data_IF_227689543964
#
_entry.id   IF_227689543964
#
_cell.length_a   1.000
_cell.length_b   1.000
_cell.length_c   1.000
_cell.angle_alpha   90.00
_cell.angle_beta   90.00
_cell.angle_gamma   90.00
#
_symmetry.space_group_name_H-M   'P 1'
#
loop_
_entity.id
_entity.type
_entity.pdbx_description
1 polymer ?
#
# COMPACT_ATOMS: atom_id res chain seq x y z
N UNK A 1 14.83 -29.33 -4.57
CA UNK A 1 15.26 -30.55 -5.37
C UNK A 1 14.97 -32.13 -4.15
N UNK A 2 13.81 -32.88 -5.13
CA UNK A 2 13.01 -33.68 -4.41
C UNK A 2 13.22 -34.68 -4.98
N UNK A 3 13.54 -35.87 -4.75
CA UNK A 3 14.04 -37.11 -5.96
C UNK A 3 13.90 -36.91 -7.15
N UNK A 4 15.40 -36.05 -7.48
CA UNK A 4 15.84 -35.81 -8.57
C UNK A 4 15.03 -34.60 -9.66
N UNK A 5 14.08 -34.12 -8.90
CA UNK A 5 12.83 -33.05 -9.87
C UNK A 5 13.67 -31.81 -8.64
N UNK A 6 13.85 -30.41 -9.84
CA UNK A 6 13.97 -29.53 -9.57
C UNK A 6 13.00 -28.81 -9.39
N UNK A 7 12.12 -28.24 -8.39
CA UNK A 7 11.02 -27.42 -8.53
C UNK A 7 11.27 -26.30 -7.94
N UNK A 8 11.49 -24.65 -9.15
CA UNK A 8 11.49 -23.62 -8.83
C UNK A 8 10.40 -23.15 -8.14
N UNK A 9 10.58 -22.30 -6.96
CA UNK A 9 9.54 -21.91 -6.10
C UNK A 9 9.55 -20.41 -6.71
N UNK A 10 8.69 -20.02 -7.08
CA UNK A 10 8.55 -18.66 -7.55
C UNK A 10 8.04 -17.46 -6.73
N UNK A 11 6.86 -18.16 -6.10
CA UNK A 11 5.81 -17.04 -5.13
C UNK A 11 6.00 -18.17 -3.47
N UNK A 12 5.86 -16.88 -3.06
CA UNK A 12 5.29 -17.30 -1.43
C UNK A 12 4.42 -16.75 -0.94
N UNK A 13 3.65 -17.90 0.45
CA UNK A 13 2.36 -17.37 1.16
C UNK A 13 2.59 -15.79 1.96
N UNK A 14 3.87 -15.59 2.26
CA UNK A 14 4.09 -14.74 2.92
C UNK A 14 5.83 -13.90 2.45
N UNK A 15 5.53 -12.58 2.89
CA UNK A 15 7.20 -11.89 2.59
C UNK A 15 8.30 -12.73 3.25
N UNK A 16 9.12 -12.56 2.12
CA UNK A 16 10.40 -13.32 2.95
C UNK A 16 11.42 -12.06 2.81
N UNK A 17 12.09 -12.05 3.03
CA UNK A 17 13.24 -10.76 3.64
C UNK A 17 14.59 -11.13 2.58
N UNK A 18 15.34 -10.21 1.88
CA UNK A 18 16.31 -10.42 1.20
C UNK A 18 17.33 -8.99 1.70
N UNK A 19 18.55 -9.33 1.98
CA UNK A 19 19.51 -8.39 2.52
C UNK A 19 20.43 -8.07 1.25
N UNK A 20 20.72 -6.58 1.29
CA UNK A 20 22.02 -6.03 0.56
C UNK A 20 22.81 -5.17 1.82
N UNK A 21 24.07 -5.51 2.13
CA UNK A 21 24.69 -4.59 2.79
C UNK A 21 25.03 -3.46 2.04
N UNK A 22 25.07 -2.36 2.85
CA UNK A 22 25.62 -0.67 2.28
C UNK A 22 26.83 -0.80 1.90
N UNK A 23 27.61 -0.66 0.81
CA UNK A 23 29.32 -0.72 1.25
C UNK A 23 29.65 0.53 1.91
N UNK A 24 31.20 0.62 2.58
CA UNK A 24 31.69 1.10 3.44
C UNK A 24 31.51 2.56 2.47
N UNK A 25 31.04 3.96 3.08
CA UNK A 25 31.20 4.97 2.95
C UNK A 25 29.61 5.42 2.40
N UNK A 26 28.39 4.78 2.27
CA UNK A 26 27.35 5.18 1.51
C UNK A 26 26.51 5.62 2.54
N UNK A 27 26.06 6.44 2.57
CA UNK A 27 25.61 6.89 3.42
C UNK A 27 23.81 6.34 3.43
N UNK A 28 23.16 5.88 4.73
CA UNK A 28 21.96 5.38 4.62
C UNK A 28 21.24 6.36 3.90
N UNK A 29 19.84 6.04 3.50
CA UNK A 29 19.07 7.06 2.70
C UNK A 29 17.65 6.25 2.46
N UNK A 30 16.79 7.25 3.22
CA UNK A 30 15.02 6.88 3.02
C UNK A 30 14.70 6.78 1.38
N UNK A 31 15.16 7.25 0.63
CA UNK A 31 15.38 7.54 -0.93
C UNK A 31 15.86 5.81 -1.44
N UNK A 32 16.25 5.13 -0.47
CA UNK A 32 16.76 3.46 -1.33
C UNK A 32 15.53 2.89 -1.63
N UNK A 33 15.36 2.17 -2.36
CA UNK A 33 14.48 1.34 -2.80
C UNK A 33 14.68 0.16 -3.74
N UNK A 34 15.00 -0.64 -2.90
CA UNK A 34 14.69 -2.49 -4.02
C UNK A 34 13.65 -2.66 -4.42
N UNK A 35 14.16 -3.15 -5.73
CA UNK A 35 13.91 -3.41 -6.97
C UNK A 35 13.64 -4.85 -7.44
N UNK A 36 12.72 -5.51 -7.96
CA UNK A 36 12.56 -6.78 -8.56
C UNK A 36 12.99 -6.10 -10.29
N UNK A 37 13.96 -7.22 -10.91
CA UNK A 37 13.95 -7.08 -12.52
C UNK A 37 13.26 -8.39 -12.52
N UNK A 38 12.15 -7.78 -13.33
CA UNK A 38 10.80 -9.18 -14.22
C UNK A 38 11.68 -9.70 -15.44
N UNK A 39 11.64 -10.50 -15.88
CA UNK A 39 12.25 -11.28 -17.21
C UNK A 39 12.06 -10.66 -18.31
N UNK A 40 10.91 -9.92 -18.19
CA UNK A 40 10.80 -8.70 -19.68
C UNK A 40 11.72 -7.31 -19.74
N UNK A 41 12.20 -6.88 -18.17
CA UNK A 41 13.21 -6.12 -17.97
C UNK A 41 12.56 -4.94 -17.68
N UNK A 42 11.48 -5.07 -16.91
CA UNK A 42 10.50 -4.52 -16.46
C UNK A 42 10.93 -4.47 -14.66
N UNK A 43 10.37 -3.28 -14.07
CA UNK A 43 11.18 -3.05 -13.02
C UNK A 43 9.99 -3.16 -12.01
N UNK A 44 9.83 -3.82 -10.77
CA UNK A 44 8.65 -3.17 -9.76
C UNK A 44 9.77 -3.21 -8.63
N UNK A 45 9.36 -2.05 -7.62
CA UNK A 45 9.48 -1.59 -6.39
C UNK A 45 9.01 -2.74 -5.56
N UNK A 46 9.97 -2.88 -4.39
CA UNK A 46 9.39 -3.45 -3.48
C UNK A 46 9.40 -3.12 -2.10
N UNK A 47 8.65 -3.58 -1.36
CA UNK A 47 8.99 -2.80 0.45
C UNK A 47 10.53 -3.33 0.49
N UNK A 48 10.64 -1.56 1.45
CA UNK A 48 12.11 -1.48 1.64
C UNK A 48 12.63 -0.73 3.34
N UNK A 49 13.10 -1.49 4.04
CA UNK A 49 13.59 -0.82 4.97
C UNK A 49 15.08 -0.40 5.42
N UNK A 50 15.76 0.46 6.18
CA UNK A 50 17.37 0.31 6.57
C UNK A 50 17.00 -0.15 7.75
N UNK A 51 18.25 -1.34 7.79
CA UNK A 51 18.62 -1.85 9.11
C UNK A 51 19.83 -1.70 9.25
N UNK A 52 20.72 -0.68 10.72
CA UNK A 52 21.82 -1.04 11.17
C UNK A 52 22.14 -2.28 12.19
N UNK A 53 23.02 -3.07 12.16
CA UNK A 53 23.60 -4.17 12.49
C UNK A 53 24.97 -4.29 13.15
N UNK A 54 25.45 -3.75 14.15
CA UNK A 54 26.99 -3.14 14.52
C UNK A 54 27.93 -2.64 13.89
N UNK A 55 26.88 -1.54 13.47
CA UNK A 55 27.82 -0.60 12.78
C UNK A 55 27.50 -0.22 10.87
N UNK A 56 27.18 -1.59 11.05
CA UNK A 56 26.99 -2.14 8.85
C UNK A 56 25.46 -1.52 8.61
N UNK A 57 25.01 -0.81 8.01
CA UNK A 57 23.74 -1.00 7.41
C UNK A 57 23.35 -1.78 6.30
N UNK A 58 22.33 -1.80 6.49
CA UNK A 58 21.35 -3.19 5.57
C UNK A 58 20.02 -2.49 4.40
N UNK A 59 20.27 -2.84 3.27
CA UNK A 59 18.74 -2.36 2.69
C UNK A 59 18.33 -4.13 2.65
N UNK A 60 17.00 -4.09 3.59
CA UNK A 60 16.74 -5.03 3.90
C UNK A 60 15.01 -4.96 3.18
N UNK A 61 14.86 -6.08 1.59
CA UNK A 61 13.58 -5.95 0.84
C UNK A 61 12.50 -7.15 1.14
N UNK A 62 11.66 -6.58 1.36
CA UNK A 62 10.41 -8.06 1.62
C UNK A 62 9.42 -7.80 0.31
N UNK A 63 9.89 -9.26 0.00
CA UNK A 63 8.73 -9.49 -1.22
C UNK A 63 8.00 -11.33 -1.21
N UNK A 64 7.03 -11.06 -1.78
CA UNK A 64 6.62 -12.70 -2.13
C UNK A 64 6.66 -13.47 -3.15
N UNK A 65 7.97 -13.14 -3.89
CA UNK A 65 8.51 -13.57 -5.04
C UNK A 65 9.79 -13.80 -5.08
N UNK A 66 10.18 -14.68 -5.34
CA UNK A 66 11.61 -15.41 -6.43
C UNK A 66 12.15 -14.82 -7.10
N UNK A 67 12.97 -13.75 -7.51
CA UNK A 67 13.30 -13.08 -8.45
C UNK A 67 14.79 -12.37 -8.47
N UNK A 68 15.33 -11.67 -9.17
CA UNK A 68 16.65 -10.92 -8.98
C UNK A 68 16.34 -9.53 -8.62
N UNK A 69 16.85 -9.33 -7.43
CA UNK A 69 16.97 -7.74 -6.92
C UNK A 69 18.02 -6.92 -6.80
N UNK A 70 17.88 -5.76 -6.91
CA UNK A 70 19.14 -4.95 -6.70
C UNK A 70 18.38 -3.56 -5.82
N UNK A 71 18.83 -2.80 -5.51
CA UNK A 71 18.96 -1.12 -4.88
C UNK A 71 18.75 0.15 -5.50
N UNK A 72 17.89 1.31 -5.41
CA UNK A 72 17.83 1.84 -6.57
C UNK A 72 18.09 3.19 -4.62
N UNK A 73 18.41 4.44 -5.75
CA UNK A 73 17.85 5.23 -5.20
C UNK A 73 17.44 6.48 -6.08
N UNK A 74 16.52 6.84 -5.63
CA UNK A 74 15.27 8.02 -6.42
C UNK A 74 14.86 8.88 -5.49
N UNK A 75 15.46 10.12 -5.60
CA UNK A 75 14.57 11.41 -4.87
C UNK A 75 13.43 12.15 -5.31
N UNK A 76 12.64 12.39 -5.21
CA UNK A 76 11.07 13.06 -5.79
C UNK A 76 10.84 14.01 -4.78
N UNK A 77 10.39 14.98 -5.49
CA UNK A 77 9.61 16.06 -4.69
C UNK A 77 8.87 16.93 -5.80
N UNK A 78 7.58 17.68 -5.12
CA UNK A 78 6.56 17.75 -6.20
C UNK A 78 6.18 19.77 -5.79
N UNK A 79 6.56 20.65 -6.19
CA UNK A 79 6.05 21.79 -5.60
C UNK A 79 4.86 22.22 -5.36
N UNK A 80 3.73 21.65 -5.51
CA UNK A 80 1.99 21.46 -5.21
C UNK A 80 2.11 20.58 -3.74
N UNK A 81 3.41 20.20 -3.23
CA UNK A 81 3.54 19.86 -1.69
C UNK A 81 3.93 20.41 -0.88
N UNK A 82 4.75 21.76 -1.10
CA UNK A 82 5.81 22.69 -0.58
C UNK A 82 4.68 23.16 0.68
N UNK A 83 4.97 23.04 2.01
CA UNK A 83 3.84 23.24 2.98
C UNK A 83 2.76 22.62 3.64
N UNK A 84 1.97 21.77 2.27
CA UNK A 84 1.24 20.76 2.65
C UNK A 84 1.62 19.79 3.53
N UNK A 85 0.17 19.41 4.49
CA UNK A 85 0.66 18.22 5.70
C UNK A 85 0.88 16.86 5.09
N UNK A 86 0.76 16.53 3.74
CA UNK A 86 1.32 15.16 3.55
C UNK A 86 2.61 14.94 3.01
N UNK A 87 3.44 16.79 2.63
CA UNK A 87 4.54 16.71 1.66
C UNK A 87 5.60 15.53 1.85
N UNK A 88 6.03 15.54 3.51
CA UNK A 88 7.64 14.43 3.34
C UNK A 88 7.05 12.90 3.23
N UNK A 89 5.55 12.58 3.21
CA UNK A 89 4.79 11.25 3.09
C UNK A 89 4.57 11.20 1.41
N UNK A 90 4.47 11.87 0.49
CA UNK A 90 4.52 11.93 -0.36
C UNK A 90 5.42 11.99 -1.17
N UNK A 91 6.65 12.99 -0.95
CA UNK A 91 8.03 12.74 -1.32
C UNK A 91 8.98 11.22 -1.06
N UNK A 92 8.48 10.82 0.25
CA UNK A 92 8.95 9.51 0.63
C UNK A 92 8.24 7.94 -0.38
N UNK A 93 6.90 8.42 -0.52
CA UNK A 93 6.35 7.14 -1.54
C UNK A 93 6.72 7.42 -3.04
N UNK A 94 6.69 8.68 -3.43
CA UNK A 94 7.20 8.87 -4.86
C UNK A 94 8.79 9.03 -4.92
N UNK A 95 9.54 8.70 -4.12
CA UNK A 95 11.30 8.24 -4.09
C UNK A 95 11.03 6.34 -3.84
N UNK A 96 10.21 6.28 -3.14
CA UNK A 96 9.86 4.71 -3.55
C UNK A 96 9.03 4.53 -4.26
N UNK A 97 8.73 4.65 -5.49
CA UNK A 97 7.93 4.10 -6.41
C UNK A 97 6.71 4.03 -6.69
N UNK A 98 6.54 3.97 -5.36
CA UNK A 98 4.90 3.80 -4.76
C UNK A 98 3.56 4.52 -5.77
N UNK A 99 3.97 5.92 -5.64
CA UNK A 99 3.35 6.64 -6.01
C UNK A 99 3.78 7.83 -6.93
N UNK A 100 2.80 8.58 -8.14
CA UNK A 100 3.44 9.31 -9.23
C UNK A 100 2.64 10.66 -9.02
N UNK A 101 3.25 11.78 -9.30
CA UNK A 101 2.67 12.92 -9.74
C UNK A 101 1.60 12.75 -11.21
N UNK A 102 0.30 13.80 -11.44
CA UNK A 102 0.51 14.01 -12.65
C UNK A 102 1.43 14.35 -13.81
N UNK A 103 2.44 14.99 -13.01
CA UNK A 103 3.71 15.26 -14.10
C UNK A 103 5.23 15.32 -12.71
N UNK A 104 6.11 15.64 -13.83
CA UNK A 104 7.22 15.92 -12.78
C UNK A 104 7.69 16.55 -11.79
N UNK A 105 6.47 17.49 -11.70
CA UNK A 105 6.73 18.61 -10.30
C UNK A 105 5.18 18.95 -9.64
N UNK A 106 4.43 18.23 -10.34
CA UNK A 106 3.02 18.13 -9.72
C UNK A 106 2.48 17.03 -8.86
N UNK A 107 2.25 16.94 -8.27
CA UNK A 107 0.97 15.65 -7.23
C UNK A 107 -0.26 15.71 -7.67
N UNK A 108 -0.92 17.35 -7.36
CA UNK A 108 -2.33 16.96 -7.25
C UNK A 108 -3.15 16.58 -5.85
N UNK A 109 -2.70 16.85 -4.72
CA UNK A 109 -3.12 16.22 -3.62
C UNK A 109 -3.97 16.14 -2.70
N UNK A 110 -5.31 17.21 -3.20
CA UNK A 110 -6.70 17.29 -2.82
C UNK A 110 -7.62 16.57 -4.53
N UNK A 111 -6.96 16.01 -5.31
CA UNK A 111 -7.93 15.51 -6.37
C UNK A 111 -8.43 13.88 -5.36
N UNK A 112 -9.39 13.92 -5.86
CA UNK A 112 -10.42 12.81 -5.39
C UNK A 112 -9.50 11.25 -5.88
N UNK A 113 -8.99 10.16 -5.38
CA UNK A 113 -8.75 9.42 -5.51
C UNK A 113 -9.91 8.19 -6.69
N UNK A 114 -9.42 7.54 -7.20
CA UNK A 114 -10.36 7.21 -8.07
C UNK A 114 -10.61 5.54 -7.07
N UNK A 115 -11.37 4.19 -7.03
CA UNK A 115 -11.32 3.13 -6.75
C UNK A 115 -9.76 2.15 -7.49
N UNK A 116 -10.02 2.13 -8.44
CA UNK A 116 -8.59 1.54 -9.15
C UNK A 116 -7.11 2.40 -8.76
N UNK A 117 -7.25 3.79 -8.37
CA UNK A 117 -6.01 4.56 -8.00
C UNK A 117 -5.88 3.95 -6.87
N UNK A 118 -6.66 3.77 -5.78
CA UNK A 118 -6.30 3.42 -4.15
C UNK A 118 -6.10 1.79 -4.47
N UNK A 119 -6.56 0.77 -5.11
CA UNK A 119 -5.72 -0.43 -5.44
C UNK A 119 -4.78 -0.37 -5.86
N UNK A 120 -3.94 0.15 -7.14
CA UNK A 120 -3.10 -0.09 -7.48
C UNK A 120 -1.90 0.76 -7.12
N UNK A 121 -2.11 2.02 -5.85
CA UNK A 121 -1.31 2.42 -4.87
C UNK A 121 -1.07 1.33 -3.66
N UNK A 122 -1.75 0.30 -3.19
CA UNK A 122 -1.90 -0.60 -2.61
C UNK A 122 -1.04 -1.88 -2.67
N UNK A 123 -1.19 -2.05 -3.53
CA UNK A 123 -0.83 -3.28 -4.62
C UNK A 123 1.03 -3.05 -4.78
N UNK A 124 1.08 -1.37 -5.44
CA UNK A 124 2.39 -0.86 -5.66
C UNK A 124 3.11 -1.02 -4.17
N UNK A 125 2.46 -0.69 -3.31
CA UNK A 125 2.99 -0.38 -1.74
C UNK A 125 3.63 -1.48 -1.34
N UNK A 126 3.13 -2.26 -1.74
CA UNK A 126 2.72 -3.90 -1.21
C UNK A 126 3.96 -5.05 -1.90
N UNK A 127 4.26 -4.26 -3.18
CA UNK A 127 5.13 -4.64 -4.03
C UNK A 127 4.61 -5.75 -4.64
N UNK A 128 3.34 -6.29 -4.86
CA UNK A 128 2.71 -7.41 -5.38
C UNK A 128 3.35 -7.33 -6.83
N UNK A 129 3.41 -9.00 -7.23
CA UNK A 129 3.58 -9.29 -8.78
C UNK A 129 1.99 -8.98 -9.51
N UNK A 130 2.27 -8.29 -10.68
CA UNK A 130 0.39 -7.91 -11.45
C UNK A 130 0.26 -9.05 -11.64
N UNK A 131 -0.82 -9.75 -11.56
CA UNK A 131 -1.42 -11.08 -12.00
C UNK A 131 -2.47 -10.30 -13.67
N UNK A 132 -1.37 -10.97 -15.20
CA UNK A 132 -2.79 -10.63 -15.87
C UNK A 132 -3.17 -11.42 -16.51
N UNK A 133 -4.63 -11.02 -17.03
CA UNK A 133 -5.41 -11.85 -17.95
C UNK A 133 -6.83 -11.48 -17.92
N UNK A 134 -7.84 -11.77 -18.33
CA UNK A 134 -9.44 -11.35 -17.88
C UNK A 134 -9.45 -11.03 -16.59
N UNK A 135 -10.30 -9.99 -16.53
CA UNK A 135 -10.94 -10.03 -15.06
C UNK A 135 -12.56 -10.15 -14.74
N UNK A 136 -12.88 -10.59 -13.59
CA UNK A 136 -14.32 -11.02 -13.70
C UNK A 136 -15.33 -10.19 -13.61
N UNK A 137 -15.38 -8.86 -13.27
CA UNK A 137 -15.72 -7.56 -13.62
C UNK A 137 -16.17 -7.07 -15.12
N UNK A 138 -16.90 -6.83 -15.03
CA UNK A 138 -17.54 -6.46 -16.85
C UNK A 138 -16.99 -5.06 -17.24
N UNK A 139 -16.73 -3.89 -16.06
CA UNK A 139 -16.31 -2.38 -16.13
C UNK A 139 -14.88 -2.58 -15.58
N UNK A 140 -13.98 -3.75 -16.14
CA UNK A 140 -12.81 -3.53 -16.35
C UNK A 140 -12.15 -3.92 -17.61
N UNK A 141 -11.64 -4.00 -18.32
CA UNK A 141 -11.04 -4.77 -19.77
C UNK A 141 -9.81 -4.74 -19.25
N UNK A 142 -9.10 -5.66 -20.20
CA UNK A 142 -8.44 -6.28 -20.43
C UNK A 142 -7.03 -5.64 -20.73
N UNK A 143 -7.45 -3.99 -21.37
CA UNK A 143 -6.52 -3.27 -21.51
C UNK A 143 -6.72 -2.00 -20.89
N UNK A 144 -7.23 -1.66 -20.36
CA UNK A 144 -7.41 -1.02 -19.28
C UNK A 144 -5.93 -1.01 -18.19
N UNK A 145 -5.30 0.09 -17.98
CA UNK A 145 -4.07 0.33 -17.33
C UNK A 145 -4.75 -0.20 -15.58
N UNK A 146 -5.46 -0.42 -15.48
CA UNK A 146 -5.98 -0.99 -13.53
C UNK A 146 -5.99 -2.06 -13.64
N UNK A 147 -6.36 -2.93 -14.98
CA UNK A 147 -6.79 -4.34 -15.24
C UNK A 147 -6.15 -5.41 -14.45
N UNK A 148 -4.87 -5.27 -14.34
CA UNK A 148 -3.43 -6.52 -13.57
C UNK A 148 -3.80 -5.57 -11.92
N UNK A 149 -3.90 -4.60 -11.89
CA UNK A 149 -3.79 -4.49 -10.37
C UNK A 149 -5.21 -4.94 -10.00
N UNK A 150 -6.11 -4.95 -10.42
CA UNK A 150 -7.48 -5.13 -9.71
C UNK A 150 -7.64 -6.78 -9.74
N UNK A 151 -6.84 -7.44 -11.10
CA UNK A 151 -6.25 -8.90 -10.85
C UNK A 151 -5.99 -9.56 -9.85
N UNK A 152 -4.64 -8.73 -9.20
CA UNK A 152 -3.86 -8.81 -8.17
C UNK A 152 -4.89 -8.86 -6.89
N UNK A 153 -5.03 -7.90 -6.67
CA UNK A 153 -6.09 -7.43 -5.59
C UNK A 153 -6.85 -8.33 -4.70
N UNK A 154 -7.56 -9.22 -6.32
CA UNK A 154 -8.35 -10.13 -6.30
C UNK A 154 -7.97 -11.61 -5.63
N UNK A 155 -6.67 -11.90 -6.23
CA UNK A 155 -6.00 -12.92 -6.26
C UNK A 155 -5.29 -13.15 -4.47
N UNK A 156 -5.31 -11.63 -4.31
CA UNK A 156 -4.88 -11.62 -2.58
C UNK A 156 -6.34 -11.20 -1.77
N UNK A 157 -7.13 -11.31 -2.51
CA UNK A 157 -8.46 -11.25 -1.30
C UNK A 157 -8.68 -9.62 -0.79
N UNK A 158 -7.57 -8.77 -1.68
CA UNK A 158 -7.73 -7.63 -0.81
C UNK A 158 -9.03 -6.41 -1.01
N UNK A 159 -10.10 -6.83 -2.12
CA UNK A 159 -11.35 -6.13 -2.83
C UNK A 159 -11.98 -7.43 -2.96
N UNK A 160 -13.63 -6.23 -3.36
CA UNK A 160 -14.38 -7.09 -3.52
C UNK A 160 -15.61 -5.76 -4.38
N UNK A 161 -15.72 -6.56 -5.51
CA UNK A 161 -16.84 -5.57 -6.28
C UNK A 161 -17.70 -4.49 -5.38
N UNK A 162 -18.97 -4.29 -6.08
CA UNK A 162 -19.72 -3.88 -5.50
C UNK A 162 -20.90 -4.52 -6.16
N UNK A 163 -20.85 -5.35 -6.81
CA UNK A 163 -21.89 -6.64 -7.22
C UNK A 163 -20.62 -7.78 -8.04
N UNK A 164 -21.09 -9.25 -8.00
CA UNK A 164 -20.63 -10.17 -8.63
C UNK A 164 -19.77 -9.70 -10.15
N UNK A 165 -20.23 -8.53 -10.84
CA UNK A 165 -20.19 -8.23 -12.02
C UNK A 165 -19.42 -6.86 -12.23
N UNK A 166 -19.13 -5.99 -11.42
CA UNK A 166 -19.14 -4.64 -11.47
C UNK A 166 -18.19 -4.04 -10.22
N UNK A 167 -17.01 -3.80 -10.48
CA UNK A 167 -16.25 -2.94 -9.42
C UNK A 167 -16.32 -1.29 -8.97
N UNK A 168 -16.76 -0.59 -10.46
CA UNK A 168 -16.68 0.44 -10.43
C UNK A 168 -15.39 1.06 -10.34
N UNK A 169 -14.14 1.00 -10.99
CA UNK A 169 -12.89 1.60 -11.26
C UNK A 169 -12.54 2.67 -11.20
N UNK A 170 -13.40 3.56 -11.66
CA UNK A 170 -13.75 4.89 -11.42
C UNK A 170 -14.55 5.93 -11.10
N UNK A 171 -15.02 4.99 -9.81
CA UNK A 171 -16.01 5.78 -9.04
C UNK A 171 -14.66 6.03 -8.07
N UNK A 172 -14.99 7.23 -7.00
CA UNK A 172 -14.34 8.08 -6.16
C UNK A 172 -14.59 7.20 -4.80
N UNK A 173 -13.08 6.72 -3.97
CA UNK A 173 -12.99 5.90 -2.95
C UNK A 173 -13.93 6.51 -1.62
N UNK A 174 -14.74 6.05 -1.12
CA UNK A 174 -15.10 6.88 0.33
C UNK A 174 -13.76 6.34 1.09
N UNK A 175 -13.84 7.07 2.50
CA UNK A 175 -13.02 6.71 3.59
C UNK A 175 -13.09 5.13 3.80
N UNK A 176 -14.81 4.56 4.39
CA UNK A 176 -14.70 3.54 4.93
C UNK A 176 -14.78 2.23 3.72
N UNK A 177 -14.40 2.66 2.90
CA UNK A 177 -14.05 1.86 1.64
C UNK A 177 -12.67 1.43 1.28
N UNK A 178 -11.66 2.70 1.33
CA UNK A 178 -10.71 2.54 1.39
C UNK A 178 -10.06 1.86 2.75
N UNK A 179 -10.77 1.88 4.20
CA UNK A 179 -10.39 0.82 4.91
C UNK A 179 -10.55 -0.24 5.21
N UNK A 180 -11.89 -1.07 3.72
CA UNK A 180 -11.79 -2.45 4.11
C UNK A 180 -10.70 -3.00 3.06
N UNK A 181 -10.05 -2.11 2.38
CA UNK A 181 -8.95 -2.88 1.80
C UNK A 181 -7.64 -2.73 2.61
N UNK A 182 -7.53 -1.90 3.20
CA UNK A 182 -6.47 -1.86 4.34
C UNK A 182 -6.59 -2.44 5.79
N UNK A 183 -8.00 -3.12 5.48
CA UNK A 183 -7.68 -4.26 6.99
C UNK A 183 -7.04 -5.48 6.33
N UNK A 184 -8.04 -5.59 5.26
CA UNK A 184 -7.51 -6.55 4.58
C UNK A 184 -5.68 -6.65 4.07
N UNK A 185 -5.18 -5.52 3.79
CA UNK A 185 -3.83 -5.48 3.58
C UNK A 185 -2.81 -5.47 5.12
N UNK A 186 -3.87 -5.42 6.09
CA UNK A 186 -3.08 -5.40 7.25
C UNK A 186 -2.48 -7.39 7.67
N UNK A 187 -4.05 -7.77 7.53
CA UNK A 187 -4.05 -8.91 7.60
C UNK A 187 -3.11 -9.76 6.36
N UNK A 188 -2.89 -9.57 5.18
CA UNK A 188 -1.64 -9.99 4.44
C UNK A 188 -0.31 -9.65 4.98
N UNK A 189 -0.07 -8.52 5.80
CA UNK A 189 1.06 -8.15 6.30
C UNK A 189 1.23 -8.82 7.76
N UNK A 190 0.13 -9.10 8.25
CA UNK A 190 0.73 -9.63 9.44
C UNK A 190 0.27 -8.48 10.56
N UNK A 191 0.14 -7.32 10.22
CA UNK A 191 -0.22 -6.31 11.13
C UNK A 191 -2.11 -6.77 11.95
N UNK A 192 -1.50 -7.60 13.18
CA UNK A 192 -2.75 -8.21 13.78
C UNK A 192 -2.82 -7.01 14.58
N UNK A 193 -4.95 -6.60 14.74
CA UNK A 193 -4.98 -5.89 16.02
C UNK A 193 -6.10 -6.61 16.84
N UNK A 194 -6.42 -6.79 18.05
CA UNK A 194 -6.81 -7.82 18.95
C UNK A 194 -8.40 -6.65 18.77
N UNK A 195 -9.59 -7.08 18.25
CA UNK A 195 -10.61 -6.11 18.40
C UNK A 195 -11.89 -7.27 18.45
N UNK A 196 -12.27 -6.86 19.62
CA UNK A 196 -13.72 -7.57 20.02
C UNK A 196 -14.88 -6.76 19.68
N UNK A 197 -16.10 -6.96 19.73
CA UNK A 197 -17.18 -6.36 19.37
C UNK A 197 -17.60 -4.76 20.00
N UNK A 198 -17.10 -4.94 21.31
CA UNK A 198 -17.38 -3.62 22.54
C UNK A 198 -15.92 -2.52 22.02
N UNK A 199 -15.33 -2.86 21.87
CA UNK A 199 -13.90 -1.92 20.97
C UNK A 199 -14.23 -1.25 19.83
N UNK A 200 -14.40 -2.31 19.09
CA UNK A 200 -14.86 -1.54 18.11
C UNK A 200 -16.19 -0.30 18.22
N UNK A 201 -17.62 -0.40 18.76
CA UNK A 201 -18.34 0.23 18.95
C UNK A 201 -18.16 1.59 20.18
N UNK A 202 -16.98 1.14 20.98
CA UNK A 202 -16.00 2.23 22.22
C UNK A 202 -15.17 2.95 20.89
N UNK A 203 -14.48 2.31 20.32
CA UNK A 203 -13.60 3.47 19.01
C UNK A 203 -14.61 4.71 18.16
N UNK A 204 -15.17 3.43 17.51
CA UNK A 204 -16.35 4.58 16.76
C UNK A 204 -17.09 5.43 17.62
N UNK A 205 -17.34 4.89 18.50
CA UNK A 205 -18.25 6.44 19.95
C UNK A 205 -17.91 7.44 19.91
N UNK A 206 -16.27 7.48 20.07
CA UNK A 206 -15.26 8.55 19.74
C UNK A 206 -15.59 9.46 19.04
N UNK A 207 -16.15 9.17 17.63
CA UNK A 207 -16.32 10.30 17.17
C UNK A 207 -17.87 10.38 16.41
N UNK A 208 -18.06 12.07 16.38
CA UNK A 208 -19.38 12.28 16.57
C UNK A 208 -20.29 11.69 15.16
N UNK A 209 -19.77 11.53 14.23
CA UNK A 209 -20.34 10.44 13.15
C UNK A 209 -19.38 9.26 13.05
N UNK A 210 -19.46 8.26 14.11
CA UNK A 210 -18.82 7.50 14.14
C UNK A 210 -20.14 6.07 13.04
N UNK A 211 -21.13 6.32 14.30
CA UNK A 211 -22.37 5.69 13.67
C UNK A 211 -22.88 5.90 11.93
N UNK A 212 -22.24 6.69 11.44
CA UNK A 212 -22.36 6.85 9.73
C UNK A 212 -21.46 5.60 8.73
N UNK A 213 -20.71 5.27 9.90
CA UNK A 213 -19.95 3.81 9.44
C UNK A 213 -20.79 2.75 8.94
N UNK A 214 -20.69 2.53 7.59
CA UNK A 214 -21.55 0.97 7.19
C UNK A 214 -21.13 0.14 8.41
N UNK A 215 -22.60 -0.78 8.45
CA UNK A 215 -21.97 -1.86 9.25
C UNK A 215 -20.77 -3.12 8.32
N UNK A 216 -20.75 -3.14 6.54
CA UNK A 216 -19.68 -3.90 6.68
C UNK A 216 -18.26 -3.41 6.46
N UNK A 217 -18.02 -2.02 7.49
CA UNK A 217 -16.83 -0.98 7.26
C UNK A 217 -16.45 -0.82 9.06
N UNK A 218 -17.51 -1.35 9.78
CA UNK A 218 -17.22 -0.91 11.21
C UNK A 218 -15.78 -1.13 11.88
N UNK A 219 -15.99 -2.37 11.58
CA UNK A 219 -14.30 -3.38 12.05
C UNK A 219 -13.21 -2.38 11.48
N UNK A 220 -13.49 -2.56 9.83
CA UNK A 220 -12.03 -2.00 8.67
C UNK A 220 -11.52 -0.93 9.54
N UNK A 221 -12.48 0.05 10.18
CA UNK A 221 -12.59 1.66 10.22
C UNK A 221 -11.98 1.67 11.98
N UNK A 222 -12.37 0.85 12.62
CA UNK A 222 -11.86 0.67 13.96
C UNK A 222 -10.84 -0.27 14.11
N UNK A 223 -9.75 -0.70 13.02
CA UNK A 223 -8.72 -1.44 12.94
C UNK A 223 -7.44 -1.00 12.90
N UNK A 224 -7.96 0.01 11.69
CA UNK A 224 -7.29 0.97 10.86
C UNK A 224 -6.84 2.17 12.31
N UNK A 225 -7.89 2.68 12.88
CA UNK A 225 -7.61 3.60 14.27
C UNK A 225 -6.80 3.05 14.84
N UNK A 226 -7.62 1.57 15.80
CA UNK A 226 -6.30 1.05 16.51
C UNK A 226 -5.09 0.88 16.01
N UNK A 227 -4.90 0.27 15.03
CA UNK A 227 -3.41 0.85 14.35
C UNK A 227 -2.66 2.06 14.12
N UNK A 228 -3.84 2.81 14.23
CA UNK A 228 -2.55 4.16 13.85
C UNK A 228 -3.13 4.76 12.50
N UNK A 229 -3.26 3.57 11.58
CA UNK A 229 -3.22 4.11 10.50
C UNK A 229 -4.52 4.78 9.73
N UNK A 230 -5.49 5.27 10.22
CA UNK A 230 -6.63 6.37 9.94
C UNK A 230 -6.63 7.14 11.34
N UNK A 231 -6.55 8.29 10.70
CA UNK A 231 -7.00 9.21 11.66
C UNK A 231 -8.32 10.04 11.35
N UNK A 232 -8.80 10.77 12.27
CA UNK A 232 -10.22 11.82 12.24
C UNK A 232 -9.72 12.75 11.38
N UNK A 233 -10.33 12.91 10.36
CA UNK A 233 -10.16 14.45 9.76
C UNK A 233 -10.50 15.84 10.86
N UNK A 234 -10.65 15.73 12.27
CA UNK A 234 -10.70 16.49 13.24
C UNK A 234 -10.80 15.51 14.29
N UNK A 235 -10.60 16.35 15.55
CA UNK A 235 -10.85 15.41 17.18
C UNK A 235 -11.66 14.23 16.90
N UNK A 236 -12.67 14.72 16.50
CA UNK A 236 -14.15 14.09 16.98
C UNK A 236 -15.20 13.88 15.38
N UNK A 237 -14.15 14.17 14.12
CA UNK A 237 -15.16 13.87 12.89
C UNK A 237 -13.89 13.25 12.12
N UNK A 238 -14.75 11.36 11.82
CA UNK A 238 -14.13 10.57 10.93
C UNK A 238 -14.57 10.92 9.27
N UNK A 239 -15.49 10.93 9.14
CA UNK A 239 -15.82 11.52 7.95
C UNK A 239 -16.04 9.86 7.03
N UNK A 240 -17.02 8.68 7.55
CA UNK A 240 -16.85 7.54 6.64
C UNK A 240 -17.29 7.91 5.27
N UNK A 241 -18.33 8.49 5.24
CA UNK A 241 -18.76 8.46 3.34
C UNK A 241 -18.41 9.22 3.05
N UNK A 242 -16.99 10.39 3.18
CA UNK A 242 -16.61 10.75 2.59
C UNK A 242 -15.42 10.44 1.46
N UNK A 243 -15.20 11.61 0.11
CA UNK A 243 -13.96 10.61 -0.82
C UNK A 243 -12.95 11.02 -0.38
N UNK A 244 -11.86 9.99 -0.52
CA UNK A 244 -10.63 10.21 -0.38
C UNK A 244 -9.75 11.22 -1.08
N UNK A 245 -8.63 12.32 -0.74
CA UNK A 245 -8.05 12.86 -1.80
C UNK A 245 -6.70 12.08 -1.53
N UNK A 246 -5.62 12.38 -3.11
CA UNK A 246 -4.82 11.68 -3.07
C UNK A 246 -3.50 11.44 -2.32
N UNK A 247 -3.33 12.14 -2.02
CA UNK A 247 -2.51 13.19 -0.49
C UNK A 247 -3.18 12.23 0.60
N UNK A 248 -4.57 12.20 1.06
CA UNK A 248 -4.90 11.53 2.30
C UNK A 248 -4.70 9.74 2.07
N UNK A 249 -4.91 9.37 0.81
CA UNK A 249 -4.41 8.22 0.69
C UNK A 249 -3.13 7.57 0.67
N UNK A 250 -2.04 8.43 0.00
CA UNK A 250 -0.66 7.92 0.02
C UNK A 250 -0.67 8.05 1.70
N UNK A 251 -0.80 8.99 2.75
CA UNK A 251 -0.64 8.72 3.64
C UNK A 251 -1.53 7.46 4.73
N UNK A 252 -2.49 7.01 4.09
CA UNK A 252 -2.97 6.06 4.96
C UNK A 252 -2.09 4.62 4.46
N UNK A 253 -1.86 4.67 2.90
CA UNK A 253 -0.93 3.72 2.40
C UNK A 253 0.55 3.53 3.13
N UNK A 254 0.87 4.73 3.46
CA UNK A 254 2.48 5.13 3.82
C UNK A 254 2.45 4.27 5.61
N UNK A 255 1.44 4.82 6.23
CA UNK A 255 1.01 4.30 7.66
C UNK A 255 0.98 3.02 7.90
N UNK A 256 0.34 2.24 6.79
CA UNK A 256 0.09 0.80 6.64
C UNK A 256 1.19 0.33 6.48
N UNK A 257 2.62 0.67 5.75
CA UNK A 257 3.91 0.09 5.42
C UNK A 257 4.60 -0.02 7.07
N UNK A 258 4.82 1.29 7.68
CA UNK A 258 5.00 1.83 8.67
C UNK A 258 4.94 1.06 9.38
N UNK A 259 3.33 0.53 9.84
CA UNK A 259 3.20 -0.24 11.45
C UNK A 259 3.09 -1.65 10.96
N UNK A 260 3.36 -2.07 10.04
CA UNK A 260 3.52 -3.55 9.46
C UNK A 260 4.99 -3.44 8.82
N UNK A 261 5.91 -2.61 9.96
CA UNK A 261 7.64 -2.88 9.47
C UNK A 261 8.00 -3.23 8.14
N UNK A 262 7.35 -2.74 6.99
CA UNK A 262 7.70 -2.71 5.39
C UNK A 262 8.96 -1.53 5.01
N UNK A 263 8.49 -0.51 5.97
CA UNK A 263 9.53 0.53 5.66
C UNK A 263 9.80 0.89 7.01
N UNK A 264 11.09 1.88 6.94
CA UNK A 264 11.42 2.34 7.84
C UNK A 264 11.74 3.69 7.85
N UNK A 265 11.85 5.34 9.12
CA UNK A 265 12.49 6.47 8.46
C UNK A 265 13.40 6.16 9.58
N UNK A 266 14.61 7.17 9.10
CA UNK A 266 16.37 7.11 8.96
C UNK A 266 16.08 8.37 10.23
#
# INVERSE_FOLDING_TARGET
TYEGNTVEITKFTEYVERTISLPEGVEPSDNLTGIVIEDDGTIRQVPTRIEEVDGQYYVVMSSMTNSVYTVVEKHVEYHDMEGHWAENVVHDMGSRMIVSGVDANHFEPDQLITRAEFVAMVINALGLEKTQGNNEFKDVNSQDWYNSFINTALEYNLIKGYSSDRFGPNDPITREQAMTVIEKAMKLTRLEVELDLNDVDTILSGFADGEMTAPYARYSVASGIKAGILHGRSSDILAPKQYVGKAEAAVIVWRLLEKSNLISQL
#
